data_IF_389159069325
#
_entry.id   IF_389159069325
#
_cell.length_a   1.000
_cell.length_b   1.000
_cell.length_c   1.000
_cell.angle_alpha   90.00
_cell.angle_beta   90.00
_cell.angle_gamma   90.00
#
_symmetry.space_group_name_H-M   'P 1'
#
loop_
_entity.id
_entity.type
_entity.pdbx_description
1 polymer ?
#
# COMPACT_ATOMS: atom_id res chain seq x y z
N UNK A 1 12.81 -8.22 12.81
CA UNK A 1 11.78 -9.66 11.86
C UNK A 1 10.31 -9.61 11.95
N UNK A 2 10.48 -10.22 13.32
CA UNK A 2 8.77 -10.55 14.16
C UNK A 2 8.10 -8.84 14.47
N UNK A 3 8.52 -8.00 14.78
CA UNK A 3 7.98 -6.75 14.88
C UNK A 3 7.31 -6.54 13.16
N UNK A 4 7.93 -6.40 12.56
CA UNK A 4 7.29 -6.06 11.21
C UNK A 4 6.27 -6.84 10.97
N UNK A 5 6.24 -8.24 10.90
CA UNK A 5 5.26 -8.89 10.54
C UNK A 5 3.79 -8.39 11.49
N UNK A 6 3.66 -8.07 12.51
CA UNK A 6 2.89 -7.89 13.69
C UNK A 6 2.22 -7.01 12.96
N UNK A 7 3.02 -5.47 12.95
CA UNK A 7 2.80 -4.26 12.44
C UNK A 7 2.50 -4.15 11.20
N UNK A 8 2.42 -5.06 10.71
CA UNK A 8 1.45 -5.46 9.25
C UNK A 8 0.40 -6.12 9.11
N UNK A 9 0.17 -6.84 9.71
CA UNK A 9 -1.12 -7.76 9.92
C UNK A 9 -2.18 -6.86 11.33
N UNK A 10 -1.59 -6.39 12.42
CA UNK A 10 -2.16 -5.37 13.67
C UNK A 10 -3.08 -4.86 12.71
N UNK A 11 -3.12 -3.90 11.59
CA UNK A 11 -4.49 -3.57 11.34
C UNK A 11 -5.28 -3.98 10.25
N UNK A 12 -5.14 -5.21 10.06
CA UNK A 12 -5.57 -6.08 8.93
C UNK A 12 -7.49 -6.16 9.22
N UNK A 13 -8.34 -6.03 10.28
CA UNK A 13 -9.35 -5.61 10.31
C UNK A 13 -10.08 -4.03 10.10
N UNK A 14 -9.33 -3.53 10.12
CA UNK A 14 -9.60 -1.73 9.85
C UNK A 14 -9.07 -2.21 7.93
N UNK A 15 -8.73 -2.71 7.90
CA UNK A 15 -8.46 -2.57 6.03
C UNK A 15 -9.55 -3.20 5.29
N UNK A 16 -9.95 -4.50 6.21
CA UNK A 16 -11.04 -5.70 5.81
C UNK A 16 -12.49 -4.51 5.77
N UNK A 17 -12.75 -3.80 6.47
CA UNK A 17 -14.12 -2.79 7.14
C UNK A 17 -13.94 -1.76 5.21
N UNK A 18 -12.65 -1.53 4.73
CA UNK A 18 -12.97 -0.96 3.93
C UNK A 18 -13.63 -1.10 2.75
N UNK A 19 -14.24 -2.57 2.48
CA UNK A 19 -13.98 -3.33 1.63
C UNK A 19 -13.36 -3.39 0.31
N UNK A 20 -12.47 -3.07 0.30
CA UNK A 20 -11.37 -3.15 -0.81
C UNK A 20 -11.26 -4.22 -1.71
N UNK A 21 -11.02 -4.56 -2.55
CA UNK A 21 -10.61 -6.02 -2.76
C UNK A 21 -9.43 -6.30 -4.00
N UNK A 22 -9.04 -5.01 -4.28
CA UNK A 22 -7.75 -5.35 -5.86
C UNK A 22 -7.14 -4.19 -5.10
N UNK A 23 -5.72 -4.53 -4.46
CA UNK A 23 -4.87 -3.83 -3.78
C UNK A 23 -3.53 -3.69 -4.98
N UNK A 24 -2.94 -2.09 -4.43
CA UNK A 24 -1.81 -1.86 -4.77
C UNK A 24 -0.74 -1.53 -3.61
N UNK A 25 0.16 -2.05 -3.49
CA UNK A 25 1.23 -2.27 -2.43
C UNK A 25 2.35 -1.44 -2.80
N UNK A 26 2.85 -0.48 -2.89
CA UNK A 26 3.68 0.55 -2.96
C UNK A 26 5.01 0.64 -2.49
N UNK A 27 6.45 -0.05 -2.92
CA UNK A 27 7.26 -0.29 -1.64
C UNK A 27 7.63 -1.32 -0.91
N UNK A 28 6.73 -2.54 -1.34
CA UNK A 28 6.54 -3.61 -0.42
C UNK A 28 7.85 -4.46 -0.28
N UNK A 29 9.17 -4.01 -0.94
CA UNK A 29 10.18 -4.41 -0.63
C UNK A 29 10.08 -6.10 -0.34
N UNK A 30 10.41 -6.47 0.55
CA UNK A 30 10.21 -8.12 1.12
C UNK A 30 8.80 -8.59 1.44
N UNK A 31 7.81 -7.75 0.68
CA UNK A 31 6.12 -8.15 0.35
C UNK A 31 5.83 -7.53 1.67
N UNK A 32 6.25 -6.46 2.20
CA UNK A 32 5.10 -5.91 3.71
C UNK A 32 4.67 -4.75 3.06
N UNK A 33 3.53 -4.10 3.70
CA UNK A 33 2.38 -5.17 4.56
C UNK A 33 1.85 -5.96 3.96
N UNK A 34 2.03 -5.97 2.23
CA UNK A 34 1.04 -7.04 1.67
C UNK A 34 0.74 -8.19 1.67
N UNK A 35 2.18 -9.05 1.96
CA UNK A 35 2.18 -10.54 2.21
C UNK A 35 1.20 -11.43 3.44
N UNK A 36 1.99 -10.70 4.45
CA UNK A 36 0.83 -10.59 5.84
C UNK A 36 -0.46 -9.99 5.71
N UNK A 37 -0.69 -9.36 4.82
CA UNK A 37 -2.33 -9.05 4.69
C UNK A 37 -2.93 -9.78 4.14
N UNK A 38 -2.12 -10.60 2.90
CA UNK A 38 -3.21 -11.27 2.14
C UNK A 38 -2.95 -12.77 2.87
N UNK A 39 -2.42 -13.44 3.49
CA UNK A 39 -2.20 -13.68 4.65
C UNK A 39 -3.30 -13.86 5.95
N UNK A 40 -3.39 -13.05 5.86
CA UNK A 40 -4.77 -12.72 6.70
C UNK A 40 -6.38 -12.54 6.22
N UNK A 41 -6.60 -12.79 4.80
CA UNK A 41 -7.27 -12.56 4.04
C UNK A 41 -7.53 -11.53 4.12
N UNK A 42 -6.92 -10.34 3.63
CA UNK A 42 -7.66 -8.76 3.23
C UNK A 42 -7.01 -8.88 1.83
N UNK A 43 -8.66 -8.37 1.45
CA UNK A 43 -8.15 -8.06 -0.39
C UNK A 43 -8.20 -9.68 -0.82
N UNK A 44 -8.34 -9.59 -2.24
CA UNK A 44 -8.73 -10.94 -3.51
C UNK A 44 -7.52 -11.12 -4.15
N UNK A 45 -7.08 -9.30 -4.64
CA UNK A 45 -5.87 -9.12 -5.50
C UNK A 45 -5.06 -8.28 -5.16
N UNK A 46 -3.89 -8.62 -4.85
CA UNK A 46 -2.42 -7.56 -4.47
C UNK A 46 -1.42 -7.94 -5.60
N UNK A 47 -1.16 -6.52 -6.08
CA UNK A 47 -0.28 -5.91 -6.91
C UNK A 47 1.15 -5.50 -6.38
N UNK A 48 2.26 -5.66 -5.80
CA UNK A 48 3.02 -5.87 -5.49
C UNK A 48 4.16 -4.78 -6.17
N UNK A 49 4.80 -3.75 -5.75
CA UNK A 49 5.30 -2.75 -6.99
C UNK A 49 6.68 -2.56 -6.16
N UNK A 50 7.77 -2.94 -6.73
CA UNK A 50 8.95 -2.61 -5.90
C UNK A 50 10.11 -2.37 -7.00
N UNK A 51 11.07 -1.59 -7.31
CA UNK A 51 11.63 -1.21 -8.65
C UNK A 51 13.10 -1.47 -8.12
N UNK A 52 13.38 -2.63 -6.57
CA UNK A 52 14.78 -3.25 -6.73
C UNK A 52 14.21 -4.98 -6.97
N UNK A 53 15.18 -4.85 -8.28
CA UNK A 53 14.97 -6.75 -8.88
C UNK A 53 15.55 -7.47 -7.59
N UNK A 54 16.74 -7.44 -6.88
CA UNK A 54 16.83 -8.82 -5.75
C UNK A 54 15.37 -8.65 -4.55
N UNK A 55 14.92 -7.61 -4.21
CA UNK A 55 13.48 -7.65 -3.88
C UNK A 55 12.63 -8.06 -4.28
N UNK A 56 11.90 -7.63 -5.22
CA UNK A 56 11.15 -8.15 -6.39
C UNK A 56 11.45 -10.00 -6.35
N UNK A 57 12.55 -10.41 -6.47
CA UNK A 57 12.75 -11.74 -7.11
C UNK A 57 12.31 -12.25 -5.71
N UNK A 58 12.70 -11.82 -3.97
CA UNK A 58 12.35 -12.58 -2.88
C UNK A 58 10.93 -12.49 -3.11
N UNK A 59 10.28 -11.51 -2.99
CA UNK A 59 8.54 -11.53 -2.76
C UNK A 59 7.91 -12.06 -3.56
N UNK A 60 8.72 -12.39 -5.14
CA UNK A 60 7.86 -13.73 -5.62
C UNK A 60 8.13 -14.85 -5.15
N UNK A 61 9.27 -15.04 -4.67
CA UNK A 61 9.92 -16.65 -4.52
C UNK A 61 8.81 -17.24 -2.54
N UNK A 62 8.59 -15.62 -2.35
CA UNK A 62 8.01 -15.82 -0.76
C UNK A 62 6.34 -16.07 -1.59
N UNK A 63 5.48 -15.35 -2.24
CA UNK A 63 4.19 -15.51 -2.76
C UNK A 63 4.14 -16.94 -3.81
N UNK A 64 5.19 -17.67 -4.24
CA UNK A 64 5.27 -19.16 -4.73
C UNK A 64 4.85 -20.41 -3.70
N UNK A 65 6.24 -19.79 -2.72
CA UNK A 65 6.46 -20.99 -1.36
C UNK A 65 5.05 -20.50 -1.00
N UNK A 66 4.21 -19.54 -0.27
CA UNK A 66 3.04 -19.77 0.76
C UNK A 66 2.21 -19.96 0.22
N UNK A 67 2.26 -20.15 -1.59
CA UNK A 67 0.64 -20.76 -2.56
C UNK A 67 -0.58 -19.61 -2.34
N UNK A 68 0.30 -18.31 -2.34
CA UNK A 68 -0.21 -17.01 -2.75
C UNK A 68 -1.22 -16.66 -4.00
N UNK A 69 -2.25 -17.49 -4.11
CA UNK A 69 -3.52 -16.89 -5.37
C UNK A 69 -3.87 -15.39 -5.39
N UNK A 70 -3.77 -14.89 -6.28
CA UNK A 70 -4.13 -13.52 -6.44
C UNK A 70 -2.89 -12.39 -6.06
N UNK A 71 -2.05 -12.45 -5.65
CA UNK A 71 -0.90 -12.14 -5.22
C UNK A 71 0.20 -12.00 -6.59
N UNK A 72 0.50 -10.71 -7.01
CA UNK A 72 1.53 -10.59 -8.18
C UNK A 72 2.33 -9.46 -7.85
N UNK A 73 3.77 -9.69 -8.31
CA UNK A 73 4.76 -8.90 -8.32
C UNK A 73 5.53 -8.41 -8.99
N UNK A 74 5.72 -6.64 -9.07
CA UNK A 74 6.12 -6.40 -10.57
C UNK A 74 7.34 -5.24 -10.09
N UNK A 75 8.22 -5.62 -10.88
CA UNK A 75 9.50 -5.37 -10.88
C UNK A 75 9.54 -3.75 -11.80
N UNK A 76 9.06 -2.88 -10.59
CA UNK A 76 8.76 -1.49 -11.49
C UNK A 76 8.90 -0.36 -10.78
N UNK A 77 8.99 0.92 -11.20
CA UNK A 77 9.24 2.28 -10.66
C UNK A 77 7.40 2.46 -10.42
N UNK A 78 6.96 3.29 -9.53
CA UNK A 78 5.03 3.46 -9.54
C UNK A 78 4.88 4.09 -10.87
N UNK A 79 6.01 5.35 -11.27
CA UNK A 79 5.53 6.23 -11.97
C UNK A 79 5.16 5.79 -13.67
N UNK A 80 6.07 4.39 -13.63
CA UNK A 80 6.00 4.04 -14.81
C UNK A 80 4.98 2.14 -14.75
N UNK A 81 4.16 2.28 -13.60
CA UNK A 81 3.32 1.27 -13.56
C UNK A 81 2.53 0.95 -14.63
N UNK A 82 2.33 2.14 -15.46
CA UNK A 82 1.13 2.41 -16.41
C UNK A 82 1.43 2.05 -18.14
N UNK A 83 3.15 1.15 -17.84
CA UNK A 83 3.53 1.04 -18.80
C UNK A 83 3.98 -0.23 -18.90
N UNK A 84 3.34 -0.96 -17.87
CA UNK A 84 3.66 -2.35 -17.98
C UNK A 84 2.19 -3.39 -18.30
N UNK A 85 2.41 -3.53 -19.62
CA UNK A 85 1.24 -4.05 -20.66
C UNK A 85 0.61 -5.43 -19.45
N UNK A 86 1.46 -5.90 -19.07
CA UNK A 86 0.89 -7.29 -18.31
C UNK A 86 0.04 -6.84 -17.56
N UNK A 87 -0.44 -6.11 -16.46
CA UNK A 87 -0.95 -5.69 -15.62
C UNK A 87 -2.41 -5.45 -15.82
N UNK A 88 -3.12 -5.12 -17.30
CA UNK A 88 -4.20 -4.58 -17.79
C UNK A 88 -4.80 -3.56 -17.30
N UNK A 89 -5.96 -3.22 -16.50
CA UNK A 89 -6.53 -1.77 -15.86
C UNK A 89 -6.40 -2.08 -14.98
N UNK A 90 -5.26 -0.56 -14.11
CA UNK A 90 -4.89 -0.06 -13.20
C UNK A 90 -5.81 0.52 -12.28
N UNK A 91 -6.86 -0.25 -12.22
CA UNK A 91 -7.88 0.54 -11.42
C UNK A 91 -7.77 -0.90 -9.82
N UNK A 92 -7.66 0.39 -8.73
CA UNK A 92 -7.41 -0.10 -7.72
C UNK A 92 -8.77 0.71 -6.38
N UNK A 93 -9.04 -0.35 -5.90
CA UNK A 93 -9.86 0.29 -4.42
C UNK A 93 -9.17 0.15 -3.20
N UNK A 94 -8.16 -0.42 -3.17
CA UNK A 94 -7.37 -0.23 -1.85
C UNK A 94 -5.74 -0.06 -2.23
N UNK A 95 -4.82 0.83 -1.52
CA UNK A 95 -3.61 1.51 -1.74
C UNK A 95 -3.04 0.95 -0.19
N UNK A 96 -2.33 0.67 -0.14
CA UNK A 96 -1.20 0.43 0.85
C UNK A 96 0.41 1.10 0.70
N UNK A 97 0.96 1.20 1.16
CA UNK A 97 2.74 1.86 1.19
C UNK A 97 3.19 1.92 2.94
N UNK A 98 4.57 0.96 3.37
CA UNK A 98 5.31 1.39 3.97
C UNK A 98 6.41 1.95 3.87
N UNK A 99 6.86 2.49 2.48
CA UNK A 99 8.15 2.71 1.60
C UNK A 99 8.29 4.03 2.67
N UNK A 100 9.80 4.30 2.22
CA UNK A 100 10.78 5.22 2.09
C UNK A 100 10.43 6.64 1.33
N UNK A 101 9.46 7.03 0.79
CA UNK A 101 9.28 8.07 0.37
C UNK A 101 8.15 8.31 1.14
N UNK A 102 8.20 9.96 1.28
CA UNK A 102 7.45 10.84 2.10
C UNK A 102 6.04 10.40 1.66
N UNK A 103 5.32 10.66 2.90
CA UNK A 103 3.39 10.62 2.44
C UNK A 103 3.21 11.10 1.80
N UNK A 104 3.19 12.64 1.20
CA UNK A 104 2.55 13.50 0.89
C UNK A 104 3.08 12.99 -1.07
N UNK A 105 4.00 12.55 -1.53
CA UNK A 105 4.31 12.49 -2.30
C UNK A 105 3.78 10.82 -2.80
N UNK A 106 3.76 10.17 -2.00
CA UNK A 106 2.98 8.67 -2.20
C UNK A 106 1.85 8.88 -2.09
N UNK A 107 0.86 9.60 -1.85
CA UNK A 107 -0.38 9.80 -1.82
C UNK A 107 -0.81 10.75 -3.42
N UNK A 108 0.54 11.69 -3.55
CA UNK A 108 0.15 12.69 -4.93
C UNK A 108 -0.33 11.32 -5.93
N UNK A 109 1.06 10.36 -6.22
CA UNK A 109 1.38 9.09 -6.73
C UNK A 109 0.38 7.95 -7.04
N UNK A 110 -0.36 7.88 -5.62
CA UNK A 110 -1.22 6.77 -5.48
C UNK A 110 -2.61 7.60 -6.02
N UNK A 111 -3.17 8.78 -6.01
CA UNK A 111 -4.36 9.31 -6.37
C UNK A 111 -4.38 8.84 -8.36
N UNK A 112 -3.39 8.35 -9.22
CA UNK A 112 -3.78 7.82 -10.58
C UNK A 112 -3.85 7.00 -10.49
N UNK A 113 -3.84 6.14 -9.39
CA UNK A 113 -4.09 4.57 -9.69
C UNK A 113 -5.66 4.47 -8.90
N UNK A 114 -5.33 4.77 -7.89
CA UNK A 114 -7.02 4.53 -6.50
C UNK A 114 -7.84 5.01 -7.38
N UNK A 115 -9.13 4.37 -7.75
CA UNK A 115 -10.36 4.79 -7.87
C UNK A 115 -11.15 6.09 -6.99
N UNK A 116 -12.01 6.68 -7.42
CA UNK A 116 -12.89 7.87 -6.70
C UNK A 116 -13.30 6.94 -5.92
N UNK A 117 -13.11 7.05 -4.64
CA UNK A 117 -14.11 6.24 -3.86
C UNK A 117 -13.10 5.10 -2.83
N UNK A 118 -12.10 4.92 -3.38
CA UNK A 118 -10.90 4.51 -3.00
C UNK A 118 -10.54 4.62 -1.81
N UNK A 119 -9.17 3.64 -1.06
CA UNK A 119 -8.95 3.81 0.40
C UNK A 119 -7.48 3.74 0.05
N UNK A 120 -6.82 4.51 1.02
CA UNK A 120 -4.85 4.20 1.27
C UNK A 120 -4.63 4.10 2.56
N UNK A 121 -3.76 3.39 2.52
CA UNK A 121 -3.52 2.79 4.11
C UNK A 121 -1.66 2.94 4.05
N UNK A 122 -1.44 4.09 4.96
CA UNK A 122 0.38 4.23 4.72
C UNK A 122 0.62 4.35 6.52
N UNK A 123 1.63 3.10 6.55
CA UNK A 123 2.15 2.86 7.84
C UNK A 123 3.62 4.16 7.69
N UNK A 124 3.45 5.13 9.38
CA UNK A 124 4.03 5.81 9.40
C UNK A 124 4.63 5.80 10.65
N UNK A 125 6.10 6.16 10.79
CA UNK A 125 6.80 6.92 12.28
C UNK A 125 6.21 8.36 12.94
N UNK A 126 7.08 8.81 13.71
CA UNK A 126 6.81 10.43 14.29
C UNK A 126 6.79 11.10 13.07
N UNK A 127 7.18 11.14 12.29
CA UNK A 127 7.70 12.84 11.51
C UNK A 127 6.08 12.35 10.82
N UNK A 128 5.34 12.27 10.66
CA UNK A 128 3.67 12.29 10.38
C UNK A 128 3.88 13.73 9.18
N UNK A 129 3.99 14.86 9.87
CA UNK A 129 3.62 16.03 9.66
C UNK A 129 4.39 17.09 8.20
N UNK A 130 6.00 16.32 8.66
CA UNK A 130 6.95 17.15 7.85
C UNK A 130 6.82 16.03 6.27
N UNK A 131 6.49 14.97 6.59
CA UNK A 131 6.02 14.16 5.09
C UNK A 131 5.28 14.25 4.42
N UNK A 132 4.15 15.05 5.28
CA UNK A 132 2.93 14.84 4.15
C UNK A 132 2.98 16.71 3.84
N UNK A 133 4.13 17.09 3.95
CA UNK A 133 3.75 18.62 3.64
C UNK A 133 4.60 18.49 2.73
N UNK A 134 6.09 17.60 2.45
CA UNK A 134 6.90 17.51 1.21
C UNK A 134 6.56 17.42 -0.14
N UNK A 135 4.70 17.06 -0.33
CA UNK A 135 4.25 17.89 -1.07
C UNK A 135 2.65 17.69 -1.31
N UNK A 136 2.46 18.96 -1.16
CA UNK A 136 0.73 19.34 -0.36
C UNK A 136 -0.26 18.59 -1.32
N UNK A 137 0.19 18.44 -2.63
CA UNK A 137 -0.75 18.07 -3.94
C UNK A 137 -1.64 16.87 -3.53
N UNK A 138 -1.72 16.01 -2.88
CA UNK A 138 -2.14 14.99 -2.23
C UNK A 138 -3.54 15.22 -1.95
N UNK A 139 -3.51 16.66 -1.25
CA UNK A 139 -5.36 17.37 -0.91
C UNK A 139 -5.75 17.94 -2.12
N UNK A 140 -5.62 17.37 -2.99
CA UNK A 140 -6.54 17.76 -4.40
C UNK A 140 -7.59 16.94 -4.52
N UNK A 141 -6.56 15.50 -4.04
CA UNK A 141 -7.42 13.78 -4.28
C UNK A 141 -7.87 13.27 -2.94
N UNK A 142 -7.28 13.51 -2.00
CA UNK A 142 -7.21 12.64 -0.50
C UNK A 142 -7.68 13.20 0.13
N UNK A 143 -8.91 13.05 1.73
CA UNK A 143 -9.37 13.58 2.93
C UNK A 143 -8.70 12.09 3.66
N UNK A 144 -7.78 12.98 4.95
CA UNK A 144 -7.35 12.06 6.00
C UNK A 144 -8.49 11.66 6.37
N UNK A 145 -8.58 10.09 7.00
CA UNK A 145 -10.15 9.55 7.23
C UNK A 145 -10.39 8.63 8.41
N UNK A 146 -8.95 8.46 9.26
CA UNK A 146 -8.38 7.87 10.25
C UNK A 146 -6.96 7.32 10.73
N UNK A 147 -6.76 7.16 12.07
CA UNK A 147 -5.61 6.98 12.23
C UNK A 147 -5.46 5.64 13.31
N UNK A 148 -4.94 5.05 12.75
CA UNK A 148 -4.22 3.51 14.25
C UNK A 148 -3.38 4.01 14.46
N UNK A 149 -3.16 3.41 15.89
CA UNK A 149 -2.20 3.65 16.98
C UNK A 149 -1.63 1.82 16.90
N UNK A 150 -0.17 1.35 16.65
CA UNK A 150 -0.02 -0.05 16.64
C UNK A 150 0.99 -0.29 17.59
N UNK A 151 1.06 -1.64 18.49
CA UNK A 151 1.23 -1.51 20.09
C UNK A 151 2.59 -2.41 19.65
N UNK A 152 3.41 -1.41 20.41
CA UNK A 152 4.96 -1.68 20.63
C UNK A 152 5.88 -0.37 20.33
N UNK A 153 5.28 1.09 19.97
CA UNK A 153 5.96 2.00 19.59
C UNK A 153 5.40 3.05 18.98
N UNK A 154 5.96 3.97 18.24
CA UNK A 154 5.69 5.08 17.61
C UNK A 154 5.16 4.98 16.04
N UNK A 155 4.63 4.05 15.73
CA UNK A 155 4.08 3.55 14.71
C UNK A 155 2.69 3.62 14.25
N UNK A 156 2.22 4.18 13.49
CA UNK A 156 0.77 4.36 13.33
C UNK A 156 0.15 4.52 11.45
N UNK A 157 -0.43 3.77 11.33
CA UNK A 157 -1.31 3.72 9.93
C UNK A 157 -2.27 4.62 10.04
N UNK A 158 -1.89 5.45 8.74
CA UNK A 158 -3.14 6.64 8.59
C UNK A 158 -3.91 6.06 7.43
N UNK A 159 -5.26 6.42 7.73
CA UNK A 159 -6.25 6.05 6.62
C UNK A 159 -6.74 7.53 5.72
N UNK A 160 -6.65 7.11 4.39
CA UNK A 160 -7.26 8.37 3.44
C UNK A 160 -8.15 7.77 2.67
N UNK A 161 -9.09 8.61 2.04
CA UNK A 161 -10.51 8.33 1.16
C UNK A 161 -9.77 9.07 0.06
N UNK A 162 -9.91 8.41 -0.72
CA UNK A 162 -10.03 9.09 -2.30
C UNK A 162 -11.61 9.80 -2.60
N UNK A 163 -11.29 11.36 -2.80
CA UNK A 163 -12.28 11.90 -3.05
C UNK A 163 -13.31 11.59 -4.41
N UNK A 164 -14.73 11.59 -4.06
CA UNK A 164 -15.15 11.14 -5.53
C UNK A 164 -15.00 12.45 -6.77
N UNK A 165 -15.20 11.93 -8.14
CA UNK A 165 -14.76 12.60 -9.03
C UNK A 165 -16.03 13.38 -9.00
N UNK A 166 -16.19 14.60 -8.99
CA UNK A 166 -17.17 15.15 -9.26
C UNK A 166 -18.01 15.82 -10.74
#
# INVERSE_FOLDING_TARGET
MVRHLLESVEPAHWLKECGATRWLDFGSGAGLPAIPLAIAGVGDHWTLVESRRRKTLFARKAVEELGLKGVIVVCARLERLREEAALGPLEFDGFTSRATLPLGPTLALASSYVVPGGTAFLWKGSRREEEMAADPRWKEHWEPDGLLGLHGGQTFVARFRRKQSG
#
